data_IF_061962198155
#
_entry.id   IF_061962198155
#
_cell.length_a   1.000
_cell.length_b   1.000
_cell.length_c   1.000
_cell.angle_alpha   90.00
_cell.angle_beta   90.00
_cell.angle_gamma   90.00
#
_symmetry.space_group_name_H-M   'P 1'
#
loop_
_entity.id
_entity.type
_entity.pdbx_description
1 polymer ?
#
# COMPACT_ATOMS: atom_id res chain seq x y z
N UNK A 1 32.74 -1.95 -14.19
CA UNK A 1 31.29 -2.60 -14.04
C UNK A 1 30.46 -2.68 -15.25
N UNK A 2 29.89 -3.32 -15.40
CA UNK A 2 28.90 -3.35 -17.21
C UNK A 2 27.63 -4.04 -16.18
N UNK A 3 26.70 -2.83 -16.33
CA UNK A 3 25.57 -3.53 -15.96
C UNK A 3 24.44 -3.71 -16.79
N UNK A 4 23.04 -4.17 -16.54
CA UNK A 4 22.25 -4.06 -17.42
C UNK A 4 20.83 -3.89 -16.50
N UNK A 5 19.41 -3.74 -16.99
CA UNK A 5 18.48 -3.61 -16.04
C UNK A 5 16.85 -4.20 -16.88
N UNK A 6 16.18 -4.52 -16.49
CA UNK A 6 15.05 -5.06 -17.98
C UNK A 6 13.86 -5.59 -16.60
N UNK A 7 12.55 -5.86 -17.40
CA UNK A 7 11.60 -6.15 -16.94
C UNK A 7 11.60 -7.73 -16.95
N UNK A 8 11.71 -8.49 -18.51
CA UNK A 8 11.73 -9.70 -18.69
C UNK A 8 10.68 -10.71 -18.75
N UNK A 9 9.80 -9.77 -18.85
CA UNK A 9 7.90 -10.07 -18.56
C UNK A 9 7.31 -10.20 -19.71
N UNK A 10 7.47 -11.25 -20.73
CA UNK A 10 7.76 -12.92 -20.16
C UNK A 10 9.55 -12.50 -20.89
N UNK A 11 10.76 -13.60 -20.73
CA UNK A 11 11.98 -12.56 -21.31
C UNK A 11 11.83 -13.26 -22.43
N UNK A 12 12.23 -12.40 -23.77
CA UNK A 12 12.54 -11.99 -25.11
C UNK A 12 13.78 -12.67 -25.71
N UNK A 13 13.96 -12.86 -27.23
CA UNK A 13 15.29 -12.80 -27.74
C UNK A 13 16.06 -11.72 -27.77
N UNK A 14 15.07 -10.44 -27.75
CA UNK A 14 16.06 -9.04 -27.46
C UNK A 14 16.58 -8.90 -26.18
N UNK A 15 16.06 -9.38 -24.83
CA UNK A 15 16.01 -9.56 -23.83
C UNK A 15 17.87 -10.75 -23.41
N UNK A 16 17.76 -11.42 -24.09
CA UNK A 16 18.71 -12.33 -24.44
C UNK A 16 19.80 -11.79 -25.15
N UNK A 17 19.82 -11.19 -26.31
CA UNK A 17 21.15 -10.28 -26.88
C UNK A 17 21.69 -9.73 -25.81
N UNK A 18 20.47 -8.89 -25.51
CA UNK A 18 21.11 -7.22 -24.16
C UNK A 18 21.78 -8.39 -23.16
N UNK A 19 21.59 -9.10 -22.94
CA UNK A 19 21.85 -9.86 -21.44
C UNK A 19 23.60 -10.40 -21.79
N UNK A 20 23.27 -11.08 -23.32
CA UNK A 20 25.03 -11.55 -23.50
C UNK A 20 25.20 -10.71 -24.05
N UNK A 21 25.35 -9.66 -25.02
CA UNK A 21 26.34 -8.64 -25.06
C UNK A 21 26.43 -7.74 -24.16
N UNK A 22 26.07 -7.70 -22.22
CA UNK A 22 26.65 -7.29 -21.26
C UNK A 22 27.66 -7.71 -20.79
N UNK A 23 27.58 -9.19 -20.76
CA UNK A 23 28.65 -10.21 -20.07
C UNK A 23 29.54 -10.41 -21.22
N UNK A 24 29.19 -10.49 -22.47
CA UNK A 24 30.72 -10.25 -23.70
C UNK A 24 31.39 -9.24 -23.39
N UNK A 25 30.93 -7.66 -23.39
CA UNK A 25 31.13 -6.38 -23.20
C UNK A 25 32.09 -6.51 -21.83
N UNK A 26 31.32 -7.05 -20.71
CA UNK A 26 32.19 -7.42 -19.69
C UNK A 26 33.41 -8.13 -19.55
N UNK A 27 33.48 -9.28 -20.31
CA UNK A 27 34.29 -10.54 -20.53
C UNK A 27 35.67 -9.80 -21.35
N UNK A 28 35.14 -8.59 -22.85
CA UNK A 28 35.84 -7.90 -23.48
C UNK A 28 36.93 -7.11 -22.78
N UNK A 29 36.12 -6.59 -21.36
CA UNK A 29 36.88 -5.21 -20.73
C UNK A 29 37.44 -5.51 -19.37
N UNK A 30 37.47 -6.73 -19.42
CA UNK A 30 37.99 -7.58 -18.10
C UNK A 30 36.99 -6.92 -16.62
N UNK A 31 35.63 -6.21 -16.92
CA UNK A 31 35.00 -5.95 -16.31
C UNK A 31 33.95 -7.25 -15.13
N UNK A 32 33.71 -6.47 -14.36
CA UNK A 32 32.91 -7.67 -13.64
C UNK A 32 31.30 -7.09 -13.89
N UNK A 33 30.40 -7.93 -14.39
CA UNK A 33 29.20 -7.82 -14.92
C UNK A 33 27.91 -7.85 -14.12
N UNK A 34 26.66 -7.13 -13.91
CA UNK A 34 25.59 -7.34 -13.05
C UNK A 34 24.23 -7.39 -13.92
N UNK A 35 23.73 -8.21 -13.67
CA UNK A 35 22.16 -8.64 -14.43
C UNK A 35 21.29 -7.61 -13.26
N UNK A 36 20.29 -6.99 -13.31
CA UNK A 36 19.32 -6.42 -12.63
C UNK A 36 17.90 -6.80 -13.16
N UNK A 37 16.72 -7.23 -12.25
CA UNK A 37 15.46 -7.19 -13.12
C UNK A 37 14.80 -6.13 -12.00
N UNK A 38 13.53 -5.68 -12.95
CA UNK A 38 12.59 -5.14 -12.10
C UNK A 38 11.87 -5.73 -11.20
N UNK A 39 11.48 -5.22 -9.87
CA UNK A 39 10.05 -5.83 -8.86
C UNK A 39 8.97 -5.68 -9.75
N UNK A 40 8.85 -5.46 -10.36
CA UNK A 40 7.16 -5.13 -10.80
C UNK A 40 6.44 -5.92 -10.76
N UNK A 41 5.49 -6.32 -10.67
CA UNK A 41 4.55 -7.50 -10.82
C UNK A 41 3.02 -7.09 -10.80
N UNK A 42 2.63 -7.22 -11.72
CA UNK A 42 0.52 -7.08 -12.09
C UNK A 42 0.57 -7.97 -13.46
N UNK A 43 -0.43 -8.21 -13.55
CA UNK A 43 -0.89 -9.86 -14.19
C UNK A 43 -0.98 -9.18 -15.99
N UNK A 44 -1.09 -7.86 -16.02
CA UNK A 44 -1.32 -7.82 -17.52
C UNK A 44 -0.05 -7.42 -18.26
N UNK A 45 0.77 -6.91 -17.32
CA UNK A 45 2.19 -6.14 -18.46
C UNK A 45 3.08 -6.63 -17.70
N UNK A 46 3.25 -7.47 -16.18
CA UNK A 46 4.42 -7.96 -15.47
C UNK A 46 3.59 -9.28 -15.13
N UNK A 47 3.73 -10.43 -15.88
CA UNK A 47 2.77 -11.47 -15.15
C UNK A 47 3.69 -12.52 -14.40
N UNK A 48 4.62 -12.65 -14.41
CA UNK A 48 5.92 -13.75 -13.69
C UNK A 48 6.17 -12.60 -12.69
N UNK A 49 5.93 -12.95 -11.14
CA UNK A 49 6.40 -12.97 -10.39
C UNK A 49 8.12 -12.37 -10.05
N UNK A 50 8.63 -11.80 -9.24
CA UNK A 50 10.38 -11.41 -9.58
C UNK A 50 10.98 -12.68 -9.13
N UNK A 51 10.65 -13.73 -7.92
CA UNK A 51 11.43 -14.48 -7.93
C UNK A 51 11.02 -15.62 -8.63
N UNK A 52 9.90 -15.70 -10.19
CA UNK A 52 9.74 -16.99 -10.49
C UNK A 52 10.33 -16.42 -11.93
N UNK A 53 10.71 -14.92 -12.46
CA UNK A 53 11.29 -15.06 -13.22
C UNK A 53 12.76 -14.61 -13.14
N UNK A 54 13.64 -14.65 -12.42
CA UNK A 54 14.46 -14.93 -11.76
C UNK A 54 15.09 -16.06 -11.83
N UNK A 55 14.22 -16.99 -11.44
CA UNK A 55 14.37 -18.48 -11.54
C UNK A 55 14.52 -18.99 -13.02
N UNK A 56 13.61 -18.05 -13.84
CA UNK A 56 13.60 -18.68 -15.28
C UNK A 56 14.42 -17.92 -15.91
N UNK A 57 15.15 -17.16 -15.79
CA UNK A 57 16.46 -16.25 -16.11
C UNK A 57 17.91 -16.68 -16.24
N UNK A 58 17.78 -17.57 -14.59
CA UNK A 58 19.32 -18.47 -14.11
C UNK A 58 19.04 -19.53 -15.16
N UNK A 59 18.09 -20.46 -15.40
CA UNK A 59 17.63 -21.14 -16.14
C UNK A 59 18.19 -20.96 -17.85
N UNK A 60 17.45 -19.89 -18.39
CA UNK A 60 18.23 -19.50 -19.65
C UNK A 60 19.72 -18.91 -19.57
N UNK A 61 20.46 -18.29 -18.53
CA UNK A 61 21.64 -18.25 -18.48
C UNK A 61 22.45 -18.44 -17.26
N UNK A 62 22.67 -19.93 -17.25
CA UNK A 62 23.62 -20.32 -16.37
C UNK A 62 24.81 -19.47 -16.34
N UNK A 63 25.49 -19.11 -14.99
CA UNK A 63 26.53 -18.34 -15.08
C UNK A 63 26.76 -17.15 -14.60
N UNK A 64 25.58 -16.59 -15.42
CA UNK A 64 25.55 -15.06 -15.24
C UNK A 64 24.82 -14.80 -14.19
N UNK A 65 25.74 -13.41 -13.52
CA UNK A 65 25.52 -12.79 -12.32
C UNK A 65 24.06 -11.89 -12.27
N UNK A 66 23.48 -12.54 -12.10
CA UNK A 66 21.91 -12.20 -11.63
C UNK A 66 21.69 -11.35 -10.43
N UNK A 67 21.60 -10.49 -10.04
CA UNK A 67 21.22 -9.75 -8.61
C UNK A 67 19.65 -9.31 -8.21
N UNK A 68 19.75 -10.56 -7.25
CA UNK A 68 18.40 -10.31 -6.60
C UNK A 68 18.37 -9.19 -5.26
N UNK A 69 18.11 -8.26 -5.55
CA UNK A 69 18.18 -6.96 -4.28
C UNK A 69 16.75 -6.27 -4.75
N UNK A 70 15.93 -6.55 -3.83
CA UNK A 70 14.38 -5.78 -3.68
C UNK A 70 14.56 -4.33 -4.06
N UNK A 71 15.48 -3.96 -3.18
CA UNK A 71 15.83 -2.09 -3.21
C UNK A 71 16.29 -1.93 -4.71
N UNK A 72 16.72 -2.35 -5.73
CA UNK A 72 17.32 -2.30 -6.93
C UNK A 72 15.92 -2.17 -7.77
N UNK A 73 14.85 -0.98 -8.09
CA UNK A 73 13.99 -0.92 -8.09
C UNK A 73 14.27 -0.03 -9.94
N UNK A 74 15.52 0.62 -10.15
CA UNK A 74 15.00 1.85 -10.74
C UNK A 74 16.59 1.50 -11.27
N UNK A 75 17.40 2.34 -12.60
CA UNK A 75 18.93 2.22 -12.44
C UNK A 75 19.17 3.23 -11.87
N UNK A 76 18.95 4.33 -11.47
CA UNK A 76 19.05 4.88 -10.59
C UNK A 76 19.39 4.70 -8.93
N UNK A 77 18.80 4.07 -8.24
CA UNK A 77 19.27 3.46 -6.98
C UNK A 77 20.16 2.25 -7.57
N UNK A 78 20.62 1.43 -9.05
CA UNK A 78 21.63 0.59 -9.16
C UNK A 78 22.70 1.93 -9.05
N UNK A 79 23.27 2.79 -9.83
CA UNK A 79 24.35 3.64 -10.03
C UNK A 79 24.69 4.16 -8.24
N UNK A 80 23.48 4.31 -7.95
CA UNK A 80 23.17 5.09 -6.44
C UNK A 80 24.57 3.75 -5.39
N UNK A 81 24.12 2.48 -5.44
CA UNK A 81 24.51 1.36 -4.96
C UNK A 81 26.22 0.85 -5.36
N UNK A 82 25.89 1.16 -6.84
CA UNK A 82 27.44 0.87 -7.65
C UNK A 82 28.38 2.10 -6.71
N UNK A 83 28.04 3.53 -6.43
CA UNK A 83 28.73 4.52 -6.28
C UNK A 83 28.98 4.13 -4.15
N UNK A 84 28.32 3.71 -3.74
CA UNK A 84 28.23 2.78 -2.04
C UNK A 84 29.50 1.70 -2.18
N UNK A 85 29.73 1.09 -3.24
CA UNK A 85 30.55 0.08 -4.00
C UNK A 85 32.04 0.24 -4.14
N UNK A 86 32.15 1.91 -4.27
CA UNK A 86 33.13 2.21 -4.79
C UNK A 86 33.40 1.69 -6.34
N UNK A 87 32.43 1.58 -7.12
CA UNK A 87 32.74 1.20 -8.82
C UNK A 87 33.23 2.69 -9.13
N UNK A 88 34.16 3.43 -10.57
CA UNK A 88 34.41 4.48 -10.86
C UNK A 88 34.09 4.46 -12.21
N UNK A 89 34.61 3.13 -12.88
CA UNK A 89 33.62 3.04 -14.34
C UNK A 89 32.34 2.12 -14.46
N UNK A 90 31.63 2.80 -15.07
CA UNK A 90 30.27 2.22 -15.15
C UNK A 90 29.41 2.62 -16.25
N UNK A 91 29.45 1.13 -16.99
CA UNK A 91 28.95 1.24 -18.30
C UNK A 91 27.29 0.43 -18.21
N UNK A 92 26.21 1.02 -18.71
CA UNK A 92 24.94 0.43 -18.61
C UNK A 92 24.91 0.33 -20.01
N UNK A 93 24.20 -1.37 -20.16
CA UNK A 93 23.77 -1.74 -21.54
C UNK A 93 22.41 -1.73 -21.29
N UNK A 94 21.64 -1.38 -22.70
CA UNK A 94 20.41 -0.81 -22.65
C UNK A 94 19.90 -0.94 -23.98
N UNK A 95 18.83 -0.98 -24.44
CA UNK A 95 18.29 -1.15 -26.40
C UNK A 95 18.59 -0.02 -26.97
N UNK A 96 18.74 0.01 -28.20
CA UNK A 96 19.26 1.14 -28.41
C UNK A 96 18.03 2.28 -28.38
N UNK A 97 17.03 1.78 -28.70
CA UNK A 97 16.17 2.76 -28.08
C UNK A 97 15.79 3.76 -27.15
N UNK A 98 16.89 3.62 -26.23
CA UNK A 98 16.84 3.80 -24.72
C UNK A 98 17.90 4.71 -24.43
N UNK A 99 18.94 4.56 -25.10
CA UNK A 99 20.44 4.86 -25.27
C UNK A 99 20.28 6.39 -24.64
N UNK A 100 19.73 7.45 -25.95
CA UNK A 100 19.49 8.81 -24.93
C UNK A 100 18.87 8.90 -24.59
N UNK A 101 17.95 8.59 -23.87
CA UNK A 101 17.29 8.82 -23.05
C UNK A 101 17.96 8.35 -21.75
N UNK A 102 18.16 7.32 -21.32
CA UNK A 102 18.98 7.09 -20.72
C UNK A 102 20.49 8.01 -20.23
N UNK A 103 21.25 8.01 -20.92
CA UNK A 103 22.23 9.18 -21.11
C UNK A 103 22.14 10.45 -20.65
N UNK A 104 20.80 11.19 -21.14
CA UNK A 104 20.40 12.61 -20.50
C UNK A 104 19.82 12.75 -19.23
N UNK A 105 18.91 11.15 -18.75
CA UNK A 105 18.58 11.09 -17.54
C UNK A 105 19.73 10.95 -16.06
N UNK A 106 20.62 10.12 -16.62
CA UNK A 106 21.48 9.71 -15.45
C UNK A 106 22.96 10.76 -15.74
N UNK A 107 23.24 11.06 -17.00
CA UNK A 107 24.21 11.85 -16.94
C UNK A 107 24.39 13.08 -15.87
N UNK A 108 22.90 13.96 -15.74
CA UNK A 108 22.80 14.84 -14.83
C UNK A 108 22.86 14.67 -13.58
N UNK A 109 23.19 13.09 -12.79
CA UNK A 109 23.77 13.03 -11.97
C UNK A 109 25.06 12.51 -11.67
N UNK A 110 25.80 12.64 -12.54
CA UNK A 110 27.12 12.15 -12.86
C UNK A 110 27.95 13.27 -12.89
N UNK A 111 28.57 13.49 -11.23
CA UNK A 111 29.49 14.33 -11.19
C UNK A 111 30.78 14.16 -10.71
N UNK A 112 32.03 14.58 -11.04
CA UNK A 112 33.31 13.80 -10.13
C UNK A 112 33.47 14.91 -8.02
N UNK A 113 33.68 14.78 -7.82
CA UNK A 113 33.81 14.79 -6.54
C UNK A 113 34.50 16.63 -6.35
N UNK A 114 35.20 16.95 -7.29
CA UNK A 114 35.44 18.30 -7.42
C UNK A 114 34.57 19.19 -7.54
N UNK A 115 33.93 18.97 -8.17
CA UNK A 115 32.56 19.87 -9.09
C UNK A 115 32.05 20.64 -7.87
N UNK A 116 31.97 22.12 -8.05
CA UNK A 116 31.46 22.96 -6.75
C UNK A 116 30.16 22.45 -6.53
N UNK A 117 29.29 22.20 -7.01
CA UNK A 117 27.79 21.60 -6.56
C UNK A 117 27.59 20.30 -6.26
N UNK A 118 28.99 19.49 -6.27
CA UNK A 118 28.67 18.48 -6.14
C UNK A 118 28.15 18.11 -4.34
N UNK A 119 27.01 16.86 -4.73
CA UNK A 119 26.29 16.31 -3.53
C UNK A 119 26.11 14.82 -3.40
N UNK A 120 26.83 14.54 -2.26
CA UNK A 120 27.16 12.65 -2.44
C UNK A 120 25.66 11.82 -2.30
N UNK A 121 24.85 12.57 -2.12
CA UNK A 121 23.43 12.33 -1.93
C UNK A 121 22.49 11.81 -2.80
N UNK A 122 22.79 12.58 -3.82
CA UNK A 122 22.19 12.37 -5.15
C UNK A 122 23.21 12.24 -6.46
N UNK A 123 24.35 12.59 -6.65
CA UNK A 123 25.39 12.49 -7.65
C UNK A 123 26.40 10.96 -7.58
N UNK A 124 26.37 10.71 -8.62
CA UNK A 124 27.44 9.50 -8.58
C UNK A 124 29.17 9.66 -9.39
N UNK A 125 29.43 9.85 -8.31
CA UNK A 125 31.03 10.28 -8.77
C UNK A 125 32.10 9.13 -9.48
N UNK A 126 31.55 8.80 -10.56
CA UNK A 126 31.82 7.82 -11.50
C UNK A 126 33.34 8.34 -12.12
N UNK A 127 34.38 8.43 -12.39
CA UNK A 127 35.70 8.78 -13.24
C UNK A 127 35.10 8.45 -14.76
N UNK A 128 34.13 7.34 -14.99
CA UNK A 128 33.79 7.02 -16.44
C UNK A 128 32.58 6.18 -16.37
N UNK A 129 31.81 7.01 -16.75
CA UNK A 129 29.83 6.79 -16.99
C UNK A 129 29.81 6.27 -18.66
N UNK A 130 29.09 5.74 -19.09
CA UNK A 130 28.98 5.08 -20.42
C UNK A 130 27.65 4.43 -21.00
N UNK A 131 26.58 4.85 -21.33
CA UNK A 131 25.31 4.39 -21.54
C UNK A 131 25.62 3.54 -23.32
N UNK A 132 25.80 1.96 -23.26
CA UNK A 132 26.06 1.45 -24.29
C UNK A 132 24.57 0.60 -24.99
N UNK A 133 24.50 1.05 -26.42
CA UNK A 133 23.37 -0.09 -27.37
C UNK A 133 24.09 -1.39 -27.47
N UNK A 134 22.82 -2.71 -26.70
CA UNK A 134 23.52 -4.19 -27.07
C UNK A 134 23.15 -4.36 -28.71
N UNK A 135 22.20 -3.23 -29.81
CA UNK A 135 22.05 -3.11 -30.93
C UNK A 135 20.84 -2.84 -31.36
N UNK A 136 20.02 -2.54 -32.63
CA UNK A 136 19.01 -2.70 -33.20
C UNK A 136 18.25 -3.36 -32.90
N UNK A 137 16.76 -3.33 -32.13
CA UNK A 137 15.44 -4.37 -32.18
C UNK A 137 15.40 -5.33 -33.36
N UNK A 138 15.33 -6.44 -33.51
CA UNK A 138 14.49 -6.90 -34.34
C UNK A 138 12.78 -6.91 -34.40
N UNK A 139 12.12 -6.39 -35.46
CA UNK A 139 11.18 -6.35 -35.50
C UNK A 139 9.83 -7.45 -35.20
N UNK A 140 9.17 -6.78 -34.20
CA UNK A 140 8.03 -8.12 -33.80
C UNK A 140 7.84 -8.64 -32.19
N UNK A 141 9.62 -8.94 -31.95
CA UNK A 141 9.67 -9.42 -30.89
C UNK A 141 10.17 -8.26 -29.39
N UNK A 142 8.87 -8.32 -28.67
CA UNK A 142 8.51 -7.79 -27.76
C UNK A 142 8.09 -8.41 -26.46
N UNK A 143 8.27 -7.68 -25.30
CA UNK A 143 7.13 -8.83 -24.16
C UNK A 143 5.67 -8.73 -24.12
N UNK A 144 4.67 -7.05 -24.99
CA UNK A 144 3.79 -7.15 -25.42
C UNK A 144 3.35 -8.25 -26.50
N UNK A 145 4.26 -8.14 -27.22
CA UNK A 145 3.70 -9.67 -28.34
C UNK A 145 3.94 -10.76 -27.91
N UNK A 146 4.76 -11.15 -27.06
CA UNK A 146 4.82 -12.87 -26.20
C UNK A 146 3.33 -13.13 -25.31
N UNK A 147 3.27 -11.96 -24.63
CA UNK A 147 1.82 -11.41 -23.91
C UNK A 147 0.74 -12.00 -24.64
N UNK A 148 0.40 -11.39 -26.04
CA UNK A 148 -0.40 -11.39 -26.87
C UNK A 148 -0.39 -13.23 -27.54
N UNK A 149 0.48 -13.46 -27.88
CA UNK A 149 0.34 -14.97 -28.26
C UNK A 149 -0.06 -15.56 -27.16
N UNK A 150 0.03 -15.68 -26.05
CA UNK A 150 0.00 -16.44 -24.92
C UNK A 150 -1.74 -16.37 -24.31
N UNK A 151 -2.42 -15.08 -24.54
CA UNK A 151 -3.11 -14.76 -24.60
C UNK A 151 -4.16 -15.54 -25.64
N UNK A 152 -3.83 -15.39 -26.84
CA UNK A 152 -4.44 -16.74 -28.35
C UNK A 152 -3.54 -18.26 -28.31
N UNK A 153 -3.22 -18.58 -26.88
CA UNK A 153 -2.60 -20.11 -26.88
C UNK A 153 -1.61 -20.32 -28.01
N UNK A 154 -0.92 -19.40 -29.12
CA UNK A 154 -0.09 -19.45 -29.62
C UNK A 154 1.29 -19.95 -29.25
N UNK A 155 1.68 -21.08 -28.79
CA UNK A 155 2.96 -21.07 -28.58
C UNK A 155 4.11 -21.52 -29.68
N UNK A 156 3.92 -21.69 -30.81
CA UNK A 156 4.34 -21.44 -31.72
C UNK A 156 5.42 -19.94 -32.13
N UNK A 157 4.57 -19.35 -32.00
CA UNK A 157 5.08 -17.81 -32.02
C UNK A 157 5.64 -17.40 -30.87
N UNK A 158 5.34 -17.83 -29.51
CA UNK A 158 5.98 -17.67 -28.31
C UNK A 158 7.21 -17.84 -28.81
N UNK A 159 7.45 -19.18 -28.61
CA UNK A 159 8.90 -20.34 -28.59
C UNK A 159 9.51 -19.32 -29.48
N UNK A 160 9.28 -19.21 -30.73
CA UNK A 160 9.91 -18.18 -31.78
C UNK A 160 10.62 -16.72 -31.21
N UNK A 161 9.84 -16.38 -30.51
CA UNK A 161 10.09 -15.39 -30.03
C UNK A 161 11.09 -14.83 -28.23
N UNK A 162 10.80 -15.83 -27.46
CA UNK A 162 10.94 -16.00 -25.96
C UNK A 162 12.73 -16.52 -26.27
N UNK A 163 13.15 -16.00 -25.17
CA UNK A 163 14.75 -16.11 -24.30
C UNK A 163 14.95 -17.73 -24.46
N UNK A 164 13.90 -18.91 -24.46
CA UNK A 164 14.25 -20.09 -24.25
C UNK A 164 14.84 -20.76 -24.69
N UNK A 165 16.16 -21.42 -23.99
CA UNK A 165 17.07 -22.42 -24.80
C UNK A 165 16.50 -23.52 -25.41
N UNK A 166 15.55 -23.79 -25.20
CA UNK A 166 14.98 -25.18 -25.84
C UNK A 166 13.28 -25.05 -25.80
N UNK A 167 12.56 -25.95 -26.23
CA UNK A 167 11.02 -26.08 -26.22
C UNK A 167 10.54 -26.36 -25.13
N UNK A 168 11.48 -27.18 -24.18
CA UNK A 168 10.68 -27.87 -22.80
C UNK A 168 10.29 -26.00 -21.69
N UNK A 169 11.47 -25.17 -21.72
CA UNK A 169 11.68 -24.20 -20.91
C UNK A 169 10.69 -22.94 -21.62
N UNK A 170 10.63 -23.11 -22.67
CA UNK A 170 9.86 -22.04 -23.31
C UNK A 170 8.33 -22.48 -22.68
N UNK A 171 8.08 -24.12 -23.04
CA UNK A 171 6.86 -23.90 -22.62
C UNK A 171 6.43 -24.16 -20.80
N UNK A 172 7.25 -24.19 -20.39
CA UNK A 172 7.53 -23.69 -18.95
C UNK A 172 7.02 -22.45 -18.92
N UNK A 173 7.73 -21.10 -19.22
CA UNK A 173 7.67 -19.98 -19.32
C UNK A 173 6.24 -19.37 -19.65
N UNK A 174 5.58 -20.17 -20.87
CA UNK A 174 4.40 -20.08 -21.65
C UNK A 174 3.36 -20.29 -20.76
N UNK A 175 3.51 -21.49 -20.01
CA UNK A 175 2.37 -21.87 -18.49
C UNK A 175 2.37 -21.07 -17.63
N UNK A 176 3.77 -20.49 -17.29
CA UNK A 176 3.52 -19.57 -15.88
C UNK A 176 2.95 -18.66 -16.29
N UNK A 177 3.56 -17.76 -17.50
CA UNK A 177 2.50 -16.62 -18.27
C UNK A 177 1.43 -16.49 -18.30
N UNK A 178 0.70 -17.53 -18.84
CA UNK A 178 -0.70 -18.37 -18.93
C UNK A 178 -1.62 -18.23 -17.89
N UNK A 179 -0.66 -19.31 -16.49
CA UNK A 179 -1.17 -18.87 -15.56
C UNK A 179 -1.96 -17.64 -15.06
N UNK A 180 -0.56 -16.77 -14.77
CA UNK A 180 -0.80 -15.72 -14.01
C UNK A 180 -1.67 -14.36 -15.01
N UNK A 181 -1.50 -14.38 -16.71
CA UNK A 181 -2.52 -13.57 -16.97
C UNK A 181 -4.17 -14.39 -17.07
N UNK A 182 -4.14 -15.80 -16.70
CA UNK A 182 -5.64 -16.28 -16.72
C UNK A 182 -6.34 -15.73 -14.99
N UNK A 183 -5.40 -15.70 -14.26
CA UNK A 183 -5.62 -15.37 -13.01
C UNK A 183 -6.06 -13.69 -12.91
N UNK A 184 -5.62 -12.93 -14.00
CA UNK A 184 -5.93 -11.60 -14.20
C UNK A 184 -7.31 -11.53 -14.63
N UNK A 185 -7.75 -12.51 -15.80
CA UNK A 185 -8.68 -12.76 -16.30
C UNK A 185 -9.65 -13.11 -15.73
N UNK A 186 -9.48 -14.28 -14.56
CA UNK A 186 -10.40 -14.81 -13.67
C UNK A 186 -10.74 -13.35 -12.70
N UNK A 187 -9.64 -13.16 -12.10
CA UNK A 187 -9.86 -11.75 -10.44
C UNK A 187 -11.08 -10.22 -12.08
N UNK A 188 -10.36 -10.44 -12.98
CA UNK A 188 -10.94 -9.31 -13.90
C UNK A 188 -12.54 -9.79 -14.47
N UNK A 189 -12.74 -10.60 -14.99
CA UNK A 189 -14.41 -11.09 -14.88
C UNK A 189 -15.19 -11.64 -13.97
N UNK A 190 -14.58 -11.88 -13.04
CA UNK A 190 -15.04 -12.05 -11.31
C UNK A 190 -15.51 -10.45 -10.72
N UNK A 191 -14.69 -9.28 -11.68
CA UNK A 191 -15.20 -8.36 -10.46
C UNK A 191 -16.49 -7.24 -10.80
N UNK A 192 -17.18 -7.04 -12.07
CA UNK A 192 -18.13 -6.20 -12.06
C UNK A 192 -19.15 -7.13 -11.31
N UNK A 193 -19.76 -8.18 -12.43
CA UNK A 193 -20.85 -8.38 -11.63
C UNK A 193 -21.18 -8.84 -10.41
N UNK A 194 -19.92 -9.16 -10.17
CA UNK A 194 -20.11 -9.63 -8.22
C UNK A 194 -19.72 -8.16 -7.49
N UNK A 195 -18.97 -7.13 -8.14
CA UNK A 195 -19.00 -5.81 -7.25
C UNK A 195 -20.51 -5.28 -7.12
N UNK A 196 -21.37 -5.34 -8.48
CA UNK A 196 -22.58 -5.43 -8.55
C UNK A 196 -24.09 -6.14 -7.37
N UNK A 197 -23.51 -7.65 -7.51
CA UNK A 197 -24.52 -8.46 -6.56
C UNK A 197 -23.76 -7.84 -5.35
N UNK A 198 -22.61 -7.55 -4.75
CA UNK A 198 -22.00 -7.20 -3.54
C UNK A 198 -22.57 -5.76 -2.72
N UNK A 199 -22.49 -4.68 -3.79
CA UNK A 199 -22.85 -2.84 -3.14
C UNK A 199 -24.57 -3.14 -3.06
N UNK A 200 -25.05 -4.15 -4.21
CA UNK A 200 -26.73 -4.15 -4.19
C UNK A 200 -26.97 -4.97 -2.70
N UNK A 201 -26.47 -6.07 -2.60
CA UNK A 201 -26.27 -7.02 -0.90
C UNK A 201 -26.41 -5.98 -0.23
N UNK A 202 -25.72 -4.74 0.13
CA UNK A 202 -25.28 -3.48 0.90
C UNK A 202 -26.18 -2.00 1.01
N UNK A 203 -27.41 -2.78 0.01
CA UNK A 203 -28.60 -2.16 -0.10
C UNK A 203 -28.61 -0.54 -1.17
N UNK A 204 -27.42 -0.65 -1.58
CA UNK A 204 -26.90 0.07 -2.68
C UNK A 204 -28.01 0.33 -4.09
N UNK A 205 -28.60 1.07 -4.72
CA UNK A 205 -29.66 1.03 -5.78
C UNK A 205 -28.88 1.62 -7.13
N UNK A 206 -28.43 1.00 -8.42
CA UNK A 206 -28.43 1.42 -8.72
C UNK A 206 -29.46 3.04 -9.51
N UNK A 207 -28.98 4.00 -10.01
CA UNK A 207 -29.24 5.35 -9.98
C UNK A 207 -29.23 5.40 -11.25
N UNK A 208 -28.03 5.22 -12.10
CA UNK A 208 -27.96 5.31 -13.68
C UNK A 208 -26.96 4.65 -14.14
N UNK A 209 -26.95 4.22 -14.88
CA UNK A 209 -26.11 3.82 -16.25
C UNK A 209 -25.77 4.64 -17.04
N UNK A 210 -24.39 4.80 -16.94
CA UNK A 210 -23.49 5.56 -17.63
C UNK A 210 -22.86 5.09 -18.74
N UNK A 211 -22.10 5.38 -19.82
CA UNK A 211 -21.51 4.83 -20.94
C UNK A 211 -20.01 4.18 -20.24
N UNK A 212 -19.31 5.07 -19.41
CA UNK A 212 -18.30 4.52 -18.91
C UNK A 212 -18.17 3.59 -17.04
N UNK A 213 -19.01 4.52 -16.39
CA UNK A 213 -19.25 4.28 -15.04
C UNK A 213 -20.77 3.92 -14.78
N UNK A 214 -20.99 3.23 -13.73
CA UNK A 214 -22.56 2.98 -13.05
C UNK A 214 -22.33 3.69 -11.57
N UNK A 215 -23.32 4.35 -11.46
CA UNK A 215 -23.52 5.18 -10.15
C UNK A 215 -24.60 4.55 -9.17
N UNK A 216 -24.46 4.53 -7.73
CA UNK A 216 -25.44 3.86 -6.98
C UNK A 216 -25.91 4.66 -5.92
N UNK A 217 -26.98 5.04 -5.66
CA UNK A 217 -27.40 5.67 -4.15
C UNK A 217 -27.58 4.81 -3.04
N UNK A 218 -27.53 5.49 -1.80
CA UNK A 218 -28.30 4.71 -1.02
C UNK A 218 -29.10 5.55 -0.43
N UNK A 219 -30.32 4.88 0.25
CA UNK A 219 -31.18 5.80 1.47
C UNK A 219 -31.11 6.51 2.32
N UNK A 220 -29.58 5.65 3.00
CA UNK A 220 -28.67 6.16 4.52
C UNK A 220 -27.79 6.62 3.66
N UNK A 221 -27.24 6.95 2.57
CA UNK A 221 -25.98 8.30 2.25
C UNK A 221 -25.61 9.80 1.93
N UNK A 222 -27.40 10.32 2.71
CA UNK A 222 -27.65 12.38 2.35
C UNK A 222 -27.05 12.37 0.62
N UNK A 223 -27.67 11.53 -0.38
CA UNK A 223 -27.13 11.98 -1.41
C UNK A 223 -25.72 12.00 -1.90
N UNK A 224 -25.12 11.10 -1.24
CA UNK A 224 -23.61 10.40 -1.57
C UNK A 224 -24.19 9.42 -2.89
N UNK A 225 -22.83 9.29 -3.75
CA UNK A 225 -23.59 8.42 -4.59
C UNK A 225 -21.71 7.64 -4.71
N UNK A 226 -21.91 5.87 -5.42
CA UNK A 226 -20.75 5.45 -5.19
C UNK A 226 -20.68 5.02 -7.13
N UNK A 227 -20.01 4.85 -7.46
CA UNK A 227 -19.52 4.87 -8.69
C UNK A 227 -18.79 3.44 -9.15
N UNK A 228 -19.08 3.13 -10.17
CA UNK A 228 -18.34 1.18 -10.34
C UNK A 228 -18.07 1.71 -12.08
N UNK A 229 -17.07 1.25 -12.34
CA UNK A 229 -16.63 1.41 -13.63
C UNK A 229 -17.22 0.13 -14.14
N UNK A 230 -17.36 0.64 -16.01
CA UNK A 230 -17.80 -0.60 -16.44
C UNK A 230 -17.09 -1.59 -17.52
N UNK A 231 -15.98 -1.08 -18.23
CA UNK A 231 -15.14 -1.65 -18.71
C UNK A 231 -14.37 -2.85 -18.13
N UNK A 232 -14.04 -4.44 -18.83
CA UNK A 232 -13.12 -4.94 -18.23
C UNK A 232 -11.85 -4.38 -18.27
N UNK A 233 -10.96 -4.23 -16.86
CA UNK A 233 -9.99 -3.73 -16.78
C UNK A 233 -10.16 -2.49 -16.17
N UNK A 234 -11.30 -2.04 -16.42
CA UNK A 234 -11.13 -0.69 -15.33
C UNK A 234 -11.18 -1.06 -13.74
N UNK A 235 -11.65 -1.91 -13.48
CA UNK A 235 -11.58 -2.63 -11.83
C UNK A 235 -10.42 -3.72 -11.18
N UNK A 236 -9.66 -3.13 -11.10
CA UNK A 236 -8.49 -3.61 -10.51
C UNK A 236 -8.66 -4.01 -8.98
N UNK A 237 -8.31 -5.14 -8.41
CA UNK A 237 -8.20 -5.23 -6.85
C UNK A 237 -8.00 -4.60 -5.81
N UNK A 238 -7.18 -3.13 -5.96
CA UNK A 238 -7.42 -2.36 -5.45
C UNK A 238 -8.31 -1.25 -5.11
N UNK A 239 -8.96 -0.48 -6.62
CA UNK A 239 -10.23 0.08 -6.62
C UNK A 239 -10.96 -1.00 -6.16
N UNK A 240 -11.43 -2.15 -6.27
CA UNK A 240 -12.68 -2.80 -5.91
C UNK A 240 -12.88 -2.79 -4.31
N UNK A 241 -11.36 -3.18 -3.46
CA UNK A 241 -11.18 -2.84 -2.15
C UNK A 241 -11.88 -1.19 -1.44
N UNK A 242 -11.30 -0.36 -2.53
CA UNK A 242 -11.54 0.78 -2.07
C UNK A 242 -12.96 1.43 -2.39
N UNK A 243 -13.31 0.97 -3.32
CA UNK A 243 -15.16 1.06 -3.18
C UNK A 243 -15.95 0.30 -2.49
N UNK A 244 -15.10 -0.81 -1.83
CA UNK A 244 -15.96 -1.52 -0.72
C UNK A 244 -15.33 -0.71 0.40
N UNK A 245 -14.37 -0.15 1.03
CA UNK A 245 -14.21 0.24 1.73
C UNK A 245 -15.22 1.82 2.08
N UNK A 246 -15.46 2.29 0.79
CA UNK A 246 -16.01 3.59 0.85
C UNK A 246 -17.77 3.26 0.56
N UNK A 247 -18.08 2.25 0.85
CA UNK A 247 -19.84 1.67 0.61
C UNK A 247 -19.88 1.48 2.71
N UNK A 248 -18.74 0.97 2.72
CA UNK A 248 -18.95 0.48 4.52
C UNK A 248 -18.83 2.06 5.20
N UNK A 249 -18.17 2.83 4.50
CA UNK A 249 -17.68 3.97 5.30
C UNK A 249 -18.75 5.50 5.27
N UNK A 250 -19.65 5.38 4.01
CA UNK A 250 -20.83 6.00 3.83
C UNK A 250 -22.01 5.32 5.07
N UNK A 251 -22.08 3.74 5.20
CA UNK A 251 -22.80 3.45 5.89
C UNK A 251 -22.34 3.90 7.82
N UNK A 252 -21.55 3.70 7.90
CA UNK A 252 -21.06 3.67 9.34
C UNK A 252 -20.96 4.94 10.13
N UNK A 253 -20.19 6.06 9.09
CA UNK A 253 -20.60 7.49 9.13
C UNK A 253 -22.43 7.80 9.58
N UNK A 254 -23.03 6.60 9.44
CA UNK A 254 -24.47 7.20 9.40
C UNK A 254 -24.67 6.61 10.89
N UNK A 255 -24.48 5.04 11.30
CA UNK A 255 -24.06 4.40 12.24
C UNK A 255 -23.44 5.21 13.82
N UNK A 256 -23.30 6.74 13.64
CA UNK A 256 -23.31 7.08 14.96
C UNK A 256 -23.94 7.11 15.88
N UNK A 257 -24.03 6.81 16.92
CA UNK A 257 -25.17 6.71 17.77
C UNK A 257 -25.66 8.14 18.19
N UNK A 258 -27.11 8.73 18.28
CA UNK A 258 -27.74 9.73 17.90
C UNK A 258 -27.33 10.51 19.80
N UNK A 259 -27.28 11.72 19.91
CA UNK A 259 -27.36 11.99 21.27
C UNK A 259 -28.14 11.29 22.19
N UNK A 260 -29.83 10.76 21.89
CA UNK A 260 -30.46 10.32 23.02
C UNK A 260 -30.23 9.23 23.11
N UNK A 261 -29.60 8.35 22.14
CA UNK A 261 -29.63 6.68 22.27
C UNK A 261 -27.79 6.71 23.21
N UNK A 262 -27.35 7.51 23.07
CA UNK A 262 -25.52 7.82 23.49
C UNK A 262 -26.22 8.35 25.34
N UNK A 263 -27.37 9.08 25.18
CA UNK A 263 -27.92 9.42 26.74
C UNK A 263 -28.44 8.02 27.56
N UNK A 264 -29.56 7.27 26.87
CA UNK A 264 -30.15 6.41 27.05
C UNK A 264 -29.06 5.14 27.40
N UNK A 265 -28.07 4.25 26.47
CA UNK A 265 -26.95 3.76 27.20
C UNK A 265 -26.44 4.50 28.41
N UNK A 266 -26.01 5.51 28.36
CA UNK A 266 -24.70 6.29 29.45
C UNK A 266 -25.78 6.05 30.89
N UNK A 267 -27.23 6.35 30.97
CA UNK A 267 -27.62 6.48 32.38
C UNK A 267 -28.22 5.09 32.00
N UNK A 268 -28.48 3.66 31.45
CA UNK A 268 -28.38 2.55 31.94
C UNK A 268 -27.21 2.11 32.53
N UNK A 269 -26.38 2.83 32.01
CA UNK A 269 -25.15 1.94 32.49
C UNK A 269 -24.84 2.07 34.00
N UNK A 270 -24.85 3.84 34.63
CA UNK A 270 -24.97 4.34 35.55
C UNK A 270 -25.94 3.56 36.58
N UNK A 271 -27.19 3.56 36.43
CA UNK A 271 -27.59 2.23 36.99
C UNK A 271 -27.60 1.17 37.55
N UNK A 272 -26.68 0.02 36.45
CA UNK A 272 -26.41 -0.79 36.43
C UNK A 272 -24.98 -0.42 37.36
N UNK A 273 -24.36 -0.01 37.24
CA UNK A 273 -23.08 0.28 38.14
C UNK A 273 -23.26 0.77 39.74
N UNK A 274 -24.58 1.75 40.11
CA UNK A 274 -24.71 1.93 41.23
C UNK A 274 -25.25 1.21 41.70
N UNK A 275 -26.16 0.45 41.32
CA UNK A 275 -26.48 -1.48 41.66
C UNK A 275 -25.25 -2.89 42.20
N UNK A 276 -24.14 -2.44 41.37
CA UNK A 276 -23.44 -3.21 41.28
C UNK A 276 -21.99 -2.85 42.32
N UNK A 277 -22.15 -1.75 42.46
CA UNK A 277 -21.45 -1.63 43.47
C UNK A 277 -21.75 -0.52 44.97
N UNK A 278 -23.17 -0.75 44.92
CA UNK A 278 -24.04 -0.60 46.08
C UNK A 278 -23.56 0.89 46.31
N UNK A 279 -23.60 1.94 45.63
CA UNK A 279 -24.42 3.48 45.64
C UNK A 279 -25.60 3.62 45.79
N UNK A 280 -26.08 4.50 47.03
CA UNK A 280 -27.38 4.30 47.76
C UNK A 280 -27.89 5.75 46.79
N UNK A 281 -27.19 6.87 46.48
CA UNK A 281 -27.93 8.02 45.89
C UNK A 281 -27.43 8.13 45.08
N UNK A 282 -27.93 7.97 43.57
CA UNK A 282 -27.61 8.27 42.11
C UNK A 282 -27.35 9.02 41.70
N UNK A 283 -25.83 9.72 41.28
CA UNK A 283 -24.99 10.78 40.98
C UNK A 283 -25.74 11.64 40.05
N UNK A 284 -26.24 12.84 39.88
CA UNK A 284 -26.53 13.71 38.57
C UNK A 284 -25.46 13.99 37.50
N UNK A 285 -26.30 13.56 36.41
CA UNK A 285 -24.68 13.78 35.34
C UNK A 285 -25.11 14.80 34.50
N UNK A 286 -24.30 15.82 34.58
CA UNK A 286 -24.21 17.26 33.80
C UNK A 286 -23.01 16.78 32.75
N UNK A 287 -23.53 17.28 31.38
CA UNK A 287 -22.77 17.57 30.23
C UNK A 287 -21.86 19.07 29.81
N UNK A 288 -20.85 19.43 30.12
CA UNK A 288 -19.64 20.26 29.44
C UNK A 288 -19.58 20.71 28.53
N UNK A 289 -19.35 21.35 27.42
CA UNK A 289 -18.58 22.27 26.82
C UNK A 289 -17.37 22.32 27.14
N UNK A 290 -15.94 22.00 26.55
CA UNK A 290 -15.21 22.82 26.65
C UNK A 290 -14.93 24.23 26.36
N UNK A 291 -14.66 25.17 27.08
CA UNK A 291 -14.32 26.47 27.14
C UNK A 291 -12.91 26.78 26.10
N UNK A 292 -12.77 27.34 25.28
CA UNK A 292 -11.38 27.17 24.83
C UNK A 292 -10.41 28.49 25.52
N UNK A 293 -10.23 28.42 26.99
CA UNK A 293 -9.70 29.18 27.76
C UNK A 293 -9.28 28.46 29.09
N UNK A 294 -9.07 27.83 29.59
CA UNK A 294 -8.61 27.14 30.49
C UNK A 294 -8.19 25.63 30.93
N UNK A 295 -6.78 25.36 30.89
CA UNK A 295 -6.70 23.96 31.44
C UNK A 295 -7.05 23.59 32.16
N UNK A 296 -7.76 21.65 32.07
CA UNK A 296 -8.78 21.31 32.68
C UNK A 296 -7.96 19.79 32.44
N UNK A 297 -7.02 19.13 33.78
CA UNK A 297 -6.46 18.09 33.50
C UNK A 297 -7.18 16.85 33.02
N UNK A 298 -8.58 16.85 33.58
CA UNK A 298 -9.30 15.63 33.53
C UNK A 298 -11.04 15.79 32.13
N UNK A 299 -10.77 14.53 32.19
CA UNK A 299 -11.89 14.13 30.92
C UNK A 299 -13.56 14.00 31.70
N UNK A 300 -13.52 13.60 32.96
CA UNK A 300 -14.78 13.68 33.20
C UNK A 300 -14.14 14.20 35.10
N UNK A 301 -15.34 14.34 35.57
CA UNK A 301 -14.55 14.86 36.81
C UNK A 301 -15.94 14.65 38.10
N UNK A 302 -15.80 14.48 39.51
CA UNK A 302 -17.05 14.31 40.52
C UNK A 302 -16.54 15.62 41.21
N UNK A 303 -17.90 16.31 41.84
CA UNK A 303 -18.33 17.07 42.62
C UNK A 303 -18.54 16.24 43.43
N UNK A 304 -17.68 16.46 44.69
CA UNK A 304 -18.65 15.68 46.13
C UNK A 304 -19.61 16.66 47.36
N UNK A 305 -19.44 18.11 46.72
CA UNK A 305 -20.66 19.06 47.81
C UNK A 305 -21.76 19.07 46.75
N UNK A 306 -21.82 18.55 45.58
CA UNK A 306 -23.59 18.53 44.80
C UNK A 306 -23.55 16.98 44.36
N UNK A 307 -23.12 15.94 44.80
CA UNK A 307 -22.95 14.58 44.19
C UNK A 307 -22.65 14.80 42.37
N UNK A 308 -22.55 15.17 42.05
CA UNK A 308 -22.61 14.99 40.32
C UNK A 308 -21.34 14.59 39.51
N UNK A 309 -21.46 14.14 38.20
CA UNK A 309 -20.87 13.53 37.61
C UNK A 309 -21.15 14.53 36.79
N UNK A 310 -19.33 15.10 35.80
CA UNK A 310 -19.32 15.98 35.10
C UNK A 310 -18.55 15.46 33.54
N UNK A 311 -19.17 15.06 32.70
CA UNK A 311 -18.78 14.87 31.34
C UNK A 311 -18.54 15.58 30.27
N UNK A 312 -17.19 15.43 29.57
CA UNK A 312 -17.08 15.88 28.29
C UNK A 312 -17.22 14.96 27.24
N UNK A 313 -17.60 15.43 26.33
CA UNK A 313 -17.88 14.28 25.28
C UNK A 313 -17.89 14.47 24.01
N UNK A 314 -17.38 15.69 23.75
CA UNK A 314 -16.75 16.37 22.31
C UNK A 314 -15.43 15.29 21.76
N UNK A 315 -15.24 14.99 20.73
CA UNK A 315 -14.26 14.92 19.98
C UNK A 315 -14.13 13.10 20.51
N UNK A 316 -14.65 12.45 21.89
CA UNK A 316 -14.34 11.32 22.21
C UNK A 316 -15.05 9.91 21.58
N UNK A 317 -14.73 8.74 22.07
CA UNK A 317 -15.27 7.68 21.79
C UNK A 317 -15.92 7.50 22.51
N UNK A 318 -17.39 6.88 22.49
CA UNK A 318 -18.60 6.67 23.42
C UNK A 318 -18.16 5.21 24.67
N UNK A 319 -17.18 4.68 24.29
CA UNK A 319 -16.48 3.29 25.48
C UNK A 319 -15.53 4.27 26.60
N UNK A 320 -14.86 5.01 25.74
CA UNK A 320 -13.72 6.53 26.41
C UNK A 320 -14.85 7.10 27.64
N UNK A 321 -15.95 7.60 27.27
CA UNK A 321 -16.99 8.23 28.14
C UNK A 321 -17.10 7.35 29.33
N UNK A 322 -17.50 6.09 28.77
CA UNK A 322 -18.31 5.07 29.74
C UNK A 322 -17.32 4.69 30.69
N UNK A 323 -15.86 4.29 30.18
CA UNK A 323 -14.87 3.98 31.26
C UNK A 323 -14.24 5.22 32.24
N UNK A 324 -14.59 6.57 31.77
CA UNK A 324 -14.57 8.04 32.89
C UNK A 324 -15.12 7.58 33.55
N UNK A 325 -16.74 7.64 32.81
CA UNK A 325 -17.83 8.03 34.06
C UNK A 325 -17.82 6.33 35.05
N UNK A 326 -17.11 5.56 34.94
CA UNK A 326 -17.46 4.53 35.78
C UNK A 326 -16.15 4.41 37.12
N UNK A 327 -15.09 5.46 36.45
CA UNK A 327 -14.01 5.86 37.32
C UNK A 327 -14.74 6.76 38.56
N UNK A 328 -15.39 7.70 37.70
CA UNK A 328 -16.11 9.05 39.15
C UNK A 328 -17.51 8.44 39.39
N UNK A 329 -18.23 7.11 39.04
CA UNK A 329 -18.92 6.77 39.68
C UNK A 329 -17.92 5.75 41.45
N UNK A 330 -17.07 5.52 40.93
CA UNK A 330 -16.41 4.73 42.77
C UNK A 330 -15.85 5.94 43.48
N UNK A 331 -15.35 7.16 43.03
CA UNK A 331 -15.83 8.39 43.77
C UNK A 331 -16.75 9.26 44.89
N UNK A 332 -17.86 8.49 43.90
CA UNK A 332 -19.46 8.56 44.53
C UNK A 332 -19.50 7.87 45.57
N UNK A 333 -18.93 6.72 45.04
CA UNK A 333 -18.75 5.26 46.77
C UNK A 333 -18.06 5.98 47.39
N UNK A 334 -16.90 6.27 47.66
CA UNK A 334 -16.16 7.01 48.22
C UNK A 334 -16.63 7.81 49.20
N UNK A 335 -17.06 8.63 48.38
CA UNK A 335 -18.20 9.80 49.27
C UNK A 335 -18.60 9.40 50.18
N UNK A 336 -19.95 8.73 49.64
CA UNK A 336 -20.78 7.64 50.38
C UNK A 336 -19.87 6.73 51.59
N UNK A 337 -19.36 6.37 51.45
CA UNK A 337 -18.70 5.82 52.36
C UNK A 337 -18.26 6.58 53.51
N UNK A 338 -18.17 7.58 53.27
CA UNK A 338 -16.89 8.51 54.15
C UNK A 338 -15.50 8.90 54.10
N UNK A 339 -15.50 8.02 53.15
CA UNK A 339 -13.38 7.81 52.81
C UNK A 339 -12.82 9.27 51.88
N UNK A 340 -13.47 9.93 51.65
CA UNK A 340 -12.78 11.30 51.06
C UNK A 340 -12.04 11.97 52.53
N UNK A 341 -11.14 12.47 52.10
CA UNK A 341 -10.42 13.39 53.12
C UNK A 341 -10.96 14.88 52.85
N UNK A 342 -10.35 15.81 54.07
CA UNK A 342 -10.72 17.22 54.06
C UNK A 342 -9.91 18.14 52.72
N UNK A 343 -9.05 17.68 52.04
CA UNK A 343 -8.18 18.26 50.76
C UNK A 343 -8.30 17.27 49.45
N UNK A 344 -10.11 17.29 49.06
CA UNK A 344 -10.49 16.78 47.91
C UNK A 344 -9.83 17.22 46.60
N UNK A 345 -8.47 18.48 46.65
CA UNK A 345 -8.10 18.37 45.00
C UNK A 345 -6.91 17.75 45.16
N UNK A 346 -5.96 16.74 46.14
CA UNK A 346 -4.90 16.61 46.42
C UNK A 346 -5.34 15.09 45.66
N UNK A 347 -6.37 14.35 46.74
CA UNK A 347 -6.70 12.82 46.78
C UNK A 347 -7.41 12.47 45.02
N UNK A 348 -7.60 13.65 44.40
CA UNK A 348 -7.98 12.78 42.70
C UNK A 348 -7.18 13.17 41.70
N UNK A 349 -5.92 13.42 42.46
CA UNK A 349 -4.57 13.26 41.66
C UNK A 349 -4.15 12.16 41.03
N UNK A 350 -3.97 11.76 39.48
CA UNK A 350 -3.37 10.95 39.01
C UNK A 350 -2.40 9.85 39.71
N UNK A 351 -2.56 8.77 40.27
CA UNK A 351 -1.36 7.82 41.23
C UNK A 351 -2.20 7.58 42.50
N UNK A 352 -3.23 8.90 43.68
CA UNK A 352 -3.54 8.27 44.84
C UNK A 352 -3.77 7.12 45.42
N UNK A 353 -3.42 6.81 46.57
CA UNK A 353 -3.95 5.97 47.56
C UNK A 353 -5.37 5.47 47.15
N UNK A 354 -6.47 6.46 46.94
CA UNK A 354 -8.06 6.42 46.90
C UNK A 354 -7.81 6.35 44.87
N UNK A 355 -7.38 6.38 44.57
CA UNK A 355 -7.50 5.90 42.42
C UNK A 355 -7.53 4.73 42.34
N UNK A 356 -7.23 3.59 43.51
CA UNK A 356 -6.80 2.26 42.87
C UNK A 356 -7.55 1.56 43.64
#
# INVERSE_FOLDING_TARGET
>A
MVFTFGRYNPPTTGHAELITYAVRLAHKTGAEHRIYTSQSHDASKNPLAPREKMAFLRQIFPGVNFVDDPAMKTAFAICKKLTEQGYEDVTFVVGDDRVAEFKAALGKYVKPKTAKDFNPKIHYPFKKFQVVSSGGRKEGISGTALRAAVRKGDFATFAKASAARDKTLARKIFTATKKNLAEEVEISEVTAREMHKHITSKGWTLERKGKSHDLYSHPQSKGRRITLPRHPGDLDRRLAKEIDKQTERYLREEKGMSRKEFHDKLTSFIDFTCKHIGIKETPTLKYKEPNDHGDQPSFAAYSPSDKEVIIMTKNRHPMDIFRSVAHELVHHKQNEDGRLGKDIAKEGSTGSDIEN
#
